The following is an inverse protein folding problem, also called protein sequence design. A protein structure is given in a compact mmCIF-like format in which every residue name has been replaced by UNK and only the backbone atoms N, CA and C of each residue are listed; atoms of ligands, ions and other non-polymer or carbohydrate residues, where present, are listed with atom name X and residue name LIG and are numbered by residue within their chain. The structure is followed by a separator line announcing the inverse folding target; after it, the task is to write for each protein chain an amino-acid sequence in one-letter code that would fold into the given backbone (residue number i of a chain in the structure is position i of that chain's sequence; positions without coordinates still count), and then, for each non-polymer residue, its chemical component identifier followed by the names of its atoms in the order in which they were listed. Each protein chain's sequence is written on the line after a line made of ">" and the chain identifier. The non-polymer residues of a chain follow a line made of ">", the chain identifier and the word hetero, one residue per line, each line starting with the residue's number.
data_IF_381471992948
#
_entry.id   IF_381471992948
#
_cell.length_a   1.000
_cell.length_b   1.000
_cell.length_c   1.000
_cell.angle_alpha   90.00
_cell.angle_beta   90.00
_cell.angle_gamma   90.00
#
_symmetry.space_group_name_H-M   'P 1'
#
loop_
_entity.id
_entity.type
_entity.pdbx_description
1 polymer ?
#
# COMPACT_ATOMS: atom_id res chain seq x y z
N UNK A 1 -9.56 64.12 -13.17
CA UNK A 1 -9.26 62.75 -13.61
C UNK A 1 -8.49 61.85 -12.49
N UNK A 2 -9.08 61.74 -10.98
CA UNK A 2 -10.44 60.97 -11.02
C UNK A 2 -9.82 59.72 -11.66
N UNK A 3 -10.03 58.48 -11.27
CA UNK A 3 -9.88 57.88 -9.13
C UNK A 3 -10.06 56.28 -9.78
N UNK A 4 -9.78 55.59 -8.50
CA UNK A 4 -10.41 54.05 -8.46
C UNK A 4 -9.93 53.34 -9.21
N UNK A 5 -8.65 52.10 -8.90
CA UNK A 5 -9.35 51.33 -7.70
C UNK A 5 -10.23 50.53 -8.43
N UNK A 6 -9.90 48.63 -8.63
CA UNK A 6 -10.61 47.70 -8.16
C UNK A 6 -9.57 46.78 -7.80
N UNK A 7 -9.81 46.57 -6.43
CA UNK A 7 -9.56 44.96 -5.54
C UNK A 7 -9.41 43.70 -7.00
N UNK A 8 -8.20 43.26 -6.83
CA UNK A 8 -8.09 41.91 -6.81
C UNK A 8 -8.25 40.83 -5.23
N UNK A 9 -9.24 40.59 -4.91
CA UNK A 9 -9.03 40.03 -3.83
C UNK A 9 -8.92 38.83 -3.67
N UNK A 10 -7.32 38.67 -3.43
CA UNK A 10 -6.84 37.34 -2.84
C UNK A 10 -7.52 36.87 -1.77
N UNK A 11 -7.80 35.91 -1.93
CA UNK A 11 -8.28 34.63 -0.99
C UNK A 11 -7.41 34.30 0.24
N UNK A 12 -7.59 35.65 1.05
CA UNK A 12 -7.24 35.07 2.73
C UNK A 12 -7.28 33.66 3.06
N UNK A 13 -5.98 33.04 3.25
CA UNK A 13 -6.15 31.44 3.50
C UNK A 13 -6.37 31.73 5.23
N UNK A 14 -6.76 32.53 5.60
CA UNK A 14 -7.23 33.18 7.27
C UNK A 14 -8.60 31.79 7.12
N UNK A 15 -8.41 30.96 7.66
CA UNK A 15 -8.88 30.37 9.14
C UNK A 15 -8.84 28.56 8.67
N UNK A 16 -7.58 28.32 8.90
CA UNK A 16 -7.54 27.37 9.51
C UNK A 16 -7.92 27.17 11.09
N UNK A 17 -9.07 26.49 11.01
CA UNK A 17 -9.99 26.64 12.96
C UNK A 17 -9.06 27.21 13.98
N UNK A 18 -8.69 28.45 14.15
CA UNK A 18 -8.32 29.33 15.59
C UNK A 18 -7.61 27.81 16.84
N UNK A 19 -8.97 27.48 16.89
CA UNK A 19 -8.81 25.98 18.03
C UNK A 19 -7.90 24.68 17.70
N UNK A 20 -7.99 24.72 16.20
CA UNK A 20 -7.15 23.62 15.92
C UNK A 20 -5.69 23.97 15.46
N UNK A 21 -5.35 25.45 15.40
CA UNK A 21 -4.10 25.83 15.56
C UNK A 21 -3.43 25.84 16.39
N UNK A 22 -4.59 26.52 17.48
CA UNK A 22 -3.93 26.56 19.20
C UNK A 22 -3.60 25.43 19.80
N UNK A 23 -4.56 24.29 19.05
CA UNK A 23 -3.75 22.74 19.78
C UNK A 23 -3.21 22.37 19.38
N UNK A 24 -2.46 22.73 17.61
CA UNK A 24 -1.36 22.45 17.47
C UNK A 24 -0.35 23.31 17.69
N UNK A 25 -0.16 23.86 17.72
CA UNK A 25 0.79 25.13 18.47
C UNK A 25 0.79 24.69 19.65
N UNK A 26 -0.02 24.42 20.80
CA UNK A 26 0.51 23.74 21.94
C UNK A 26 0.98 22.55 22.05
N UNK A 27 0.68 21.78 21.38
CA UNK A 27 1.46 20.32 21.36
C UNK A 27 2.98 20.39 20.60
N UNK A 28 3.03 21.21 19.87
CA UNK A 28 4.29 21.55 19.41
C UNK A 28 5.34 22.33 20.11
N UNK A 29 4.69 23.13 20.86
CA UNK A 29 5.71 23.43 22.06
C UNK A 29 6.17 22.55 22.82
N UNK A 30 5.19 21.75 23.69
CA UNK A 30 5.67 20.94 24.47
C UNK A 30 6.48 20.21 23.53
N UNK A 31 6.84 19.51 22.62
CA UNK A 31 7.64 19.12 22.19
C UNK A 31 8.80 19.62 21.66
N UNK A 32 8.89 20.76 21.73
CA UNK A 32 10.15 21.91 21.17
C UNK A 32 10.34 22.21 23.09
N UNK A 33 9.86 22.03 23.79
CA UNK A 33 10.44 22.13 25.29
C UNK A 33 11.29 21.23 26.01
N UNK A 34 10.76 20.17 25.46
CA UNK A 34 10.92 18.59 25.97
C UNK A 34 12.99 18.56 25.19
N UNK A 35 13.51 18.99 23.94
CA UNK A 35 14.13 18.80 23.52
C UNK A 35 15.39 19.84 23.22
N UNK A 36 14.84 21.49 23.58
CA UNK A 36 15.68 22.33 24.28
C UNK A 36 15.77 21.94 25.64
N UNK A 37 16.85 21.17 25.85
CA UNK A 37 17.78 20.69 26.89
C UNK A 37 18.34 21.79 27.97
N UNK A 38 19.59 22.73 27.45
CA UNK A 38 19.55 24.27 27.82
C UNK A 38 18.48 25.19 28.23
N UNK A 39 17.25 24.86 27.80
CA UNK A 39 16.59 25.60 28.42
C UNK A 39 16.35 27.44 27.10
N UNK A 40 17.41 27.54 26.30
CA UNK A 40 17.84 28.92 25.63
C UNK A 40 16.77 29.25 24.98
N UNK A 41 15.70 28.74 24.84
CA UNK A 41 14.82 28.87 23.83
C UNK A 41 14.80 28.30 22.35
N UNK A 42 15.95 27.86 21.82
CA UNK A 42 16.35 27.55 20.61
C UNK A 42 16.33 25.99 20.33
N UNK A 43 16.41 25.59 19.22
CA UNK A 43 16.74 24.41 18.81
C UNK A 43 17.94 23.96 18.34
N UNK A 44 19.56 23.83 18.89
CA UNK A 44 20.72 23.45 18.04
C UNK A 44 20.62 22.72 17.26
N UNK A 45 21.76 21.88 16.59
CA UNK A 45 22.03 20.74 15.76
C UNK A 45 22.11 19.59 16.95
N UNK A 46 22.89 20.03 17.99
CA UNK A 46 22.82 18.80 18.32
C UNK A 46 21.58 17.98 19.12
N UNK A 47 20.54 19.03 19.79
CA UNK A 47 19.21 18.85 20.31
C UNK A 47 18.24 18.49 18.89
N UNK A 48 18.32 18.88 17.57
CA UNK A 48 18.19 18.57 16.72
C UNK A 48 18.22 17.33 16.46
N UNK A 49 19.64 16.94 16.21
CA UNK A 49 19.81 15.49 15.96
C UNK A 49 19.16 13.97 17.26
N UNK A 50 18.86 15.16 18.48
CA UNK A 50 18.25 14.28 19.57
C UNK A 50 17.01 13.91 19.61
N UNK A 51 16.10 15.47 19.04
CA UNK A 51 14.60 15.39 18.61
C UNK A 51 14.94 13.77 17.31
N UNK A 52 15.47 14.08 16.45
CA UNK A 52 15.31 13.43 15.58
C UNK A 52 15.94 11.71 15.78
N UNK A 53 16.77 11.61 16.48
CA UNK A 53 17.05 10.18 16.84
C UNK A 53 16.25 9.72 17.87
N UNK A 54 15.59 9.96 19.09
CA UNK A 54 15.03 9.46 20.16
C UNK A 54 13.59 9.16 19.78
N UNK A 55 13.29 9.44 18.78
CA UNK A 55 12.08 9.16 17.90
C UNK A 55 12.31 7.58 17.32
N UNK A 56 13.03 6.93 17.56
CA UNK A 56 13.62 6.02 16.34
C UNK A 56 13.70 6.01 14.86
N UNK A 57 14.75 6.87 14.61
CA UNK A 57 15.68 7.11 13.43
C UNK A 57 17.02 6.72 13.96
N UNK A 58 17.74 5.66 14.03
CA UNK A 58 18.82 5.13 13.96
C UNK A 58 19.89 5.63 13.06
N UNK A 59 19.17 5.79 11.62
CA UNK A 59 20.07 5.91 10.56
C UNK A 59 20.06 7.22 10.11
N UNK A 60 19.85 8.35 10.35
CA UNK A 60 19.36 9.61 9.50
C UNK A 60 20.67 10.09 9.50
N UNK A 61 21.06 10.11 8.20
CA UNK A 61 22.32 11.05 7.29
C UNK A 61 22.55 12.27 8.18
N UNK A 62 23.92 12.40 9.05
CA UNK A 62 24.10 14.11 9.19
C UNK A 62 24.16 15.01 8.82
N UNK A 63 23.82 14.78 6.90
CA UNK A 63 23.49 16.19 6.32
C UNK A 63 22.50 16.56 6.29
N UNK A 64 21.28 15.86 6.60
CA UNK A 64 19.77 16.29 6.69
C UNK A 64 19.29 16.70 7.87
N UNK A 65 19.80 16.49 8.95
CA UNK A 65 19.59 17.91 9.83
C UNK A 65 20.13 18.87 9.62
N UNK A 66 21.38 18.72 9.32
CA UNK A 66 21.95 20.20 8.57
C UNK A 66 21.33 21.14 7.42
N UNK A 67 20.47 20.03 6.53
CA UNK A 67 20.06 20.58 5.54
C UNK A 67 18.39 21.44 5.70
N UNK A 68 17.85 20.90 6.96
CA UNK A 68 16.59 21.10 7.45
C UNK A 68 16.89 22.50 8.23
N UNK A 69 18.29 22.45 9.08
CA UNK A 69 18.12 23.63 9.50
C UNK A 69 18.46 24.40 8.86
N UNK A 70 19.08 24.84 7.48
CA UNK A 70 19.38 25.42 6.31
C UNK A 70 18.02 26.01 5.70
N UNK A 71 16.95 25.32 5.81
CA UNK A 71 15.73 25.32 4.73
C UNK A 71 15.17 26.37 5.95
N UNK A 72 14.91 26.09 7.34
CA UNK A 72 14.32 26.60 8.03
C UNK A 72 14.88 27.84 8.92
N UNK A 73 15.68 27.71 9.33
CA UNK A 73 16.72 28.85 10.03
C UNK A 73 16.80 30.56 8.58
N UNK A 74 15.43 31.37 9.14
CA UNK A 74 15.23 32.06 8.20
C UNK A 74 15.86 33.52 8.97
N UNK A 75 16.81 33.63 9.85
CA UNK A 75 17.38 34.81 10.29
C UNK A 75 18.92 34.25 10.54
N UNK A 76 19.39 33.20 9.59
CA UNK A 76 21.07 32.59 10.15
C UNK A 76 21.64 32.50 11.03
N UNK A 77 21.12 32.13 12.20
CA UNK A 77 21.13 32.32 13.45
C UNK A 77 22.16 30.67 13.54
N UNK A 78 21.75 29.91 12.81
CA UNK A 78 22.42 28.65 13.23
C UNK A 78 21.75 27.62 13.83
N UNK A 79 20.65 28.32 14.38
CA UNK A 79 19.11 27.54 15.42
C UNK A 79 18.02 27.38 14.72
N UNK A 80 17.28 27.08 15.61
CA UNK A 80 15.98 27.45 14.92
C UNK A 80 14.76 27.59 16.55
N UNK A 81 14.16 28.98 16.02
CA UNK A 81 13.00 29.34 17.01
C UNK A 81 12.12 28.60 17.12
N UNK A 82 11.45 28.67 17.75
CA UNK A 82 9.82 28.34 17.96
C UNK A 82 8.84 27.96 16.86
N UNK A 83 8.66 29.43 16.31
CA UNK A 83 8.39 30.07 15.40
C UNK A 83 8.80 28.80 13.82
N UNK A 84 10.04 28.98 13.26
CA UNK A 84 10.57 28.16 12.71
C UNK A 84 10.58 27.09 12.78
N UNK A 85 10.69 26.40 13.93
CA UNK A 85 10.35 24.67 14.02
C UNK A 85 8.92 24.91 14.08
N UNK A 86 7.76 25.67 14.35
CA UNK A 86 6.57 25.70 13.88
C UNK A 86 6.22 25.68 12.46
N UNK A 87 6.80 26.19 11.80
CA UNK A 87 6.86 26.99 10.00
C UNK A 87 7.47 25.17 9.84
N UNK A 88 8.47 24.68 10.09
CA UNK A 88 9.17 23.26 9.45
C UNK A 88 8.52 22.47 9.79
N UNK A 89 7.99 22.73 10.66
CA UNK A 89 6.50 21.01 10.70
C UNK A 89 5.32 21.30 9.98
N UNK A 90 5.11 22.66 9.70
CA UNK A 90 3.72 23.31 8.07
C UNK A 90 4.52 22.64 6.58
N UNK A 91 5.62 23.01 6.69
CA UNK A 91 6.19 23.07 5.18
C UNK A 91 6.58 21.69 4.94
N UNK A 92 7.19 21.09 5.94
CA UNK A 92 7.65 19.31 6.14
C UNK A 92 6.74 18.97 6.86
N UNK A 93 5.49 18.15 6.34
CA UNK A 93 4.73 17.00 6.89
C UNK A 93 5.19 16.06 6.92
N UNK A 94 6.59 15.65 6.58
CA UNK A 94 7.19 14.29 6.66
C UNK A 94 7.77 13.86 8.04
N UNK A 95 7.55 15.12 8.73
CA UNK A 95 7.54 15.36 10.54
C UNK A 95 6.56 14.24 10.80
N UNK A 96 5.47 14.59 10.39
CA UNK A 96 4.30 13.35 10.47
C UNK A 96 4.69 12.15 10.14
N UNK A 97 6.29 12.03 9.84
CA UNK A 97 6.51 10.20 9.80
C UNK A 97 6.39 9.60 11.59
N UNK A 98 6.23 9.97 12.65
CA UNK A 98 6.05 9.12 13.62
C UNK A 98 4.68 8.65 13.67
N UNK A 99 3.42 9.01 12.68
CA UNK A 99 2.46 7.68 12.71
C UNK A 99 3.11 6.76 11.51
N UNK A 100 3.44 7.43 10.52
CA UNK A 100 4.38 6.08 9.15
C UNK A 100 5.34 5.34 9.81
N UNK A 101 6.13 5.68 10.75
CA UNK A 101 7.62 5.05 11.33
C UNK A 101 6.49 3.91 12.53
N UNK A 102 6.06 4.52 12.98
CA UNK A 102 5.02 3.38 14.02
C UNK A 102 4.18 2.21 13.01
N UNK A 103 3.44 2.90 12.01
CA UNK A 103 2.82 1.81 11.37
C UNK A 103 4.18 0.92 10.57
N UNK A 104 5.51 1.52 10.20
CA UNK A 104 6.52 0.80 9.24
C UNK A 104 7.23 0.20 10.24
N UNK A 105 7.31 0.21 11.34
CA UNK A 105 7.82 -0.61 12.62
C UNK A 105 6.73 -1.80 13.11
N UNK A 106 5.42 -1.39 13.20
CA UNK A 106 4.73 -2.74 13.19
C UNK A 106 4.50 -3.32 11.73
N UNK A 107 4.61 -2.93 10.54
CA UNK A 107 4.53 -3.94 9.79
C UNK A 107 5.47 -4.27 9.00
N UNK A 108 6.52 -4.02 9.38
CA UNK A 108 8.09 -4.33 9.06
C UNK A 108 9.04 -4.27 10.26
N UNK A 109 10.02 -6.15 9.97
CA UNK A 109 10.56 -6.53 11.28
C UNK A 109 12.02 -5.62 11.67
N UNK A 110 12.13 -5.30 12.85
CA UNK A 110 13.72 -5.23 13.01
C UNK A 110 14.21 -5.89 13.52
N UNK A 111 15.69 -5.44 13.09
CA UNK A 111 17.17 -6.29 13.51
C UNK A 111 17.06 -6.23 14.98
N UNK A 112 17.82 -7.01 15.11
CA UNK A 112 18.22 -7.10 16.82
C UNK A 112 20.10 -6.71 16.48
N UNK A 113 20.27 -5.59 17.38
CA UNK A 113 21.43 -4.87 17.70
C UNK A 113 22.43 -5.55 18.16
N UNK A 114 22.29 -6.96 18.65
CA UNK A 114 23.13 -7.84 19.51
C UNK A 114 24.22 -8.70 18.40
N UNK A 115 24.00 -8.44 16.92
CA UNK A 115 25.09 -9.18 16.24
C UNK A 115 26.10 -8.33 15.92
N UNK A 116 26.82 -7.86 17.29
CA UNK A 116 28.25 -7.05 16.91
C UNK A 116 29.29 -7.57 16.23
N UNK A 117 29.33 -7.84 14.96
CA UNK A 117 30.62 -8.75 14.37
C UNK A 117 30.62 -9.01 12.42
N UNK A 118 29.39 -8.66 11.77
CA UNK A 118 28.99 -9.04 10.61
C UNK A 118 29.43 -7.54 9.92
N UNK A 119 30.23 -7.05 9.05
CA UNK A 119 30.27 -5.87 8.16
C UNK A 119 28.84 -5.18 7.81
N UNK A 120 28.42 -4.30 8.96
CA UNK A 120 27.31 -3.96 8.52
C UNK A 120 27.39 -3.26 6.65
N UNK A 121 26.88 -3.65 6.23
CA UNK A 121 26.33 -3.61 4.66
C UNK A 121 25.57 -1.93 4.28
N UNK A 122 24.95 -1.72 5.50
CA UNK A 122 24.59 -0.90 5.56
C UNK A 122 22.75 -1.24 4.58
N UNK A 123 22.57 -2.45 3.85
CA UNK A 123 21.82 -2.12 2.23
C UNK A 123 20.43 -2.16 2.86
N UNK A 124 19.99 -2.72 4.20
CA UNK A 124 18.58 -2.39 5.01
C UNK A 124 17.90 -1.13 4.86
N UNK A 125 18.39 -0.26 5.82
CA UNK A 125 18.32 1.23 5.91
C UNK A 125 18.37 2.07 5.18
N UNK A 126 19.95 2.19 4.07
CA UNK A 126 19.68 2.17 2.70
C UNK A 126 18.71 2.14 1.92
N UNK A 127 18.14 1.06 2.25
CA UNK A 127 16.28 0.63 1.27
C UNK A 127 15.52 1.60 1.32
N UNK A 128 15.11 2.23 2.91
CA UNK A 128 13.52 2.98 2.43
C UNK A 128 14.21 4.12 1.80
N UNK A 129 14.11 3.82 0.26
CA UNK A 129 14.39 4.74 -0.57
C UNK A 129 13.28 5.64 -1.24
N UNK A 130 12.81 6.59 -0.79
CA UNK A 130 11.65 7.30 -1.01
C UNK A 130 11.42 7.16 -2.13
N UNK A 131 12.46 7.11 -2.87
CA UNK A 131 12.48 6.99 -4.34
C UNK A 131 13.19 5.71 -4.81
N UNK A 132 12.95 5.28 -6.06
CA UNK A 132 11.40 5.28 -6.87
C UNK A 132 10.14 5.48 -5.78
N UNK A 133 9.37 6.16 -6.01
CA UNK A 133 7.98 6.10 -4.63
C UNK A 133 7.18 5.61 -5.45
N UNK A 134 5.92 4.98 -4.34
CA UNK A 134 5.43 3.83 -4.23
C UNK A 134 3.99 4.69 -5.13
N UNK A 135 4.21 3.96 -6.46
CA UNK A 135 3.24 5.17 -7.27
C UNK A 135 2.59 3.47 -7.55
N UNK A 136 2.82 2.83 -8.00
CA UNK A 136 2.34 1.43 -8.66
C UNK A 136 0.66 1.12 -8.14
N UNK A 137 0.26 1.49 -7.04
CA UNK A 137 -0.70 0.86 -6.19
C UNK A 137 -1.59 2.07 -6.29
N UNK A 138 -0.79 3.58 -6.23
CA UNK A 138 -1.69 4.91 -6.66
C UNK A 138 -1.86 4.43 -7.43
N UNK A 139 -1.06 4.31 -9.03
CA UNK A 139 -1.87 4.44 -10.62
C UNK A 139 -2.91 3.51 -10.67
N UNK A 140 -2.75 2.46 -10.05
CA UNK A 140 -3.75 1.51 -10.38
C UNK A 140 -4.90 1.59 -9.82
N UNK A 141 -5.12 2.52 -8.62
CA UNK A 141 -5.89 2.94 -8.17
C UNK A 141 -6.99 3.88 -8.82
N UNK A 142 -5.82 5.17 -9.20
CA UNK A 142 -6.42 5.96 -10.19
C UNK A 142 -6.95 5.69 -11.71
N UNK A 143 -6.30 4.64 -11.96
CA UNK A 143 -7.22 4.05 -13.23
C UNK A 143 -8.62 3.10 -12.89
N UNK A 144 -8.45 2.81 -11.95
CA UNK A 144 -9.82 2.26 -11.48
C UNK A 144 -10.70 2.70 -10.93
N UNK A 145 -10.60 4.32 -10.13
CA UNK A 145 -11.66 5.52 -10.30
C UNK A 145 -11.82 6.01 -11.61
N UNK A 146 -11.26 6.23 -12.54
CA UNK A 146 -11.48 6.53 -13.90
C UNK A 146 -12.22 5.75 -14.70
N UNK A 147 -11.61 4.88 -14.29
CA UNK A 147 -12.96 3.59 -15.21
C UNK A 147 -13.99 3.61 -14.86
N UNK A 148 -14.35 3.51 -13.49
CA UNK A 148 -15.48 3.55 -12.63
C UNK A 148 -16.51 4.35 -13.55
N UNK A 149 -15.20 6.16 -13.23
CA UNK A 149 -16.43 7.09 -13.83
C UNK A 149 -16.55 7.26 -14.93
N UNK A 150 -16.30 6.88 -15.74
CA UNK A 150 -16.58 6.78 -17.18
C UNK A 150 -17.94 6.01 -17.33
N UNK A 151 -17.63 4.63 -16.43
CA UNK A 151 -19.14 3.78 -16.72
C UNK A 151 -20.03 4.51 -16.15
N UNK A 152 -20.35 4.71 -14.85
CA UNK A 152 -21.13 5.51 -14.45
C UNK A 152 -21.59 6.66 -15.36
N UNK A 153 -20.66 7.44 -15.89
CA UNK A 153 -21.23 8.91 -16.13
C UNK A 153 -21.75 8.45 -17.80
N UNK A 154 -21.27 7.28 -18.51
CA UNK A 154 -22.12 6.54 -19.71
C UNK A 154 -23.22 5.76 -19.95
N UNK A 155 -23.67 5.00 -18.65
CA UNK A 155 -24.63 4.41 -18.24
C UNK A 155 -25.77 5.33 -17.93
N UNK A 156 -25.44 6.63 -16.96
CA UNK A 156 -26.39 7.00 -16.53
C UNK A 156 -26.24 6.47 -15.02
N UNK A 157 -25.95 5.73 -14.76
CA UNK A 157 -26.11 4.33 -13.73
C UNK A 157 -25.52 5.03 -12.02
N UNK A 158 -26.18 5.78 -11.10
CA UNK A 158 -26.34 6.51 -10.33
C UNK A 158 -26.04 5.37 -9.56
N UNK A 159 -25.89 3.68 -9.17
CA UNK A 159 -25.50 2.82 -8.09
C UNK A 159 -24.05 2.42 -8.15
N UNK A 160 -24.00 2.57 -9.77
CA UNK A 160 -22.39 1.81 -10.33
C UNK A 160 -22.36 0.49 -10.42
N UNK A 161 -23.77 -0.09 -10.69
CA UNK A 161 -24.43 -1.58 -10.64
C UNK A 161 -23.99 -2.24 -12.35
N UNK A 162 -23.77 -0.76 -13.31
CA UNK A 162 -23.97 -1.33 -14.83
C UNK A 162 -23.02 -1.87 -15.08
N UNK A 163 -22.88 -3.43 -15.86
CA UNK A 163 -22.19 -3.75 -16.45
C UNK A 163 -21.69 -3.90 -18.05
N UNK A 164 -23.11 -2.47 -18.41
CA UNK A 164 -22.81 -1.85 -19.92
C UNK A 164 -21.74 -0.91 -19.98
N UNK A 165 -21.50 -0.59 -19.30
CA UNK A 165 -20.06 0.82 -19.73
C UNK A 165 -18.92 0.53 -20.45
N UNK A 166 -19.00 1.33 -21.31
CA UNK A 166 -17.55 1.09 -22.08
C UNK A 166 -16.25 0.25 -21.65
N UNK A 167 -15.83 0.90 -20.49
CA UNK A 167 -14.74 0.05 -19.69
C UNK A 167 -15.48 -1.12 -19.36
N UNK A 168 -16.48 -1.46 -18.60
CA UNK A 168 -16.64 -2.81 -18.43
C UNK A 168 -16.87 -3.87 -19.42
N UNK A 169 -17.15 -3.53 -20.85
CA UNK A 169 -17.42 -3.98 -21.81
C UNK A 169 -16.19 -4.20 -22.53
N UNK A 170 -14.98 -3.34 -22.77
CA UNK A 170 -14.15 -3.64 -22.88
C UNK A 170 -13.20 -4.75 -21.94
N UNK A 171 -13.17 -4.93 -20.81
CA UNK A 171 -11.88 -5.03 -19.93
C UNK A 171 -12.06 -5.93 -18.78
N UNK A 172 -13.57 -6.19 -18.51
CA UNK A 172 -14.10 -7.25 -17.68
C UNK A 172 -13.70 -8.80 -18.24
N UNK A 173 -13.64 -9.09 -17.13
CA UNK A 173 -13.01 -10.72 -17.61
C UNK A 173 -14.86 -11.21 -18.00
N UNK A 174 -14.30 -11.46 -19.24
CA UNK A 174 -16.24 -12.05 -19.80
C UNK A 174 -15.64 -13.80 -20.20
N UNK A 175 -16.46 -15.29 -19.61
CA UNK A 175 -16.07 -16.29 -19.79
C UNK A 175 -16.80 -16.57 -21.38
N UNK A 176 -17.19 -15.75 -22.06
CA UNK A 176 -17.28 -15.96 -23.43
C UNK A 176 -16.70 -15.68 -24.39
N UNK A 177 -15.82 -14.88 -23.88
CA UNK A 177 -14.45 -14.07 -24.65
C UNK A 177 -12.72 -14.22 -24.07
N UNK A 178 -12.78 -15.89 -23.80
CA UNK A 178 -11.75 -16.25 -23.15
C UNK A 178 -10.32 -16.00 -24.03
N UNK A 179 -10.70 -16.17 -25.01
CA UNK A 179 -9.58 -15.85 -26.53
C UNK A 179 -8.93 -14.84 -26.32
N UNK A 180 -9.42 -13.80 -25.39
CA UNK A 180 -8.74 -12.27 -25.79
C UNK A 180 -8.30 -12.15 -23.73
N UNK A 181 -7.08 -12.39 -24.51
CA UNK A 181 -6.58 -12.99 -23.00
C UNK A 181 -5.97 -11.67 -22.17
N UNK A 182 -6.32 -10.71 -22.60
CA UNK A 182 -5.54 -9.50 -22.21
C UNK A 182 -7.00 -9.26 -20.61
N UNK A 183 -8.23 -9.97 -20.92
CA UNK A 183 -9.20 -9.88 -19.98
C UNK A 183 -9.13 -10.80 -18.47
N UNK A 184 -7.69 -11.34 -19.03
CA UNK A 184 -7.44 -11.73 -17.49
C UNK A 184 -6.95 -11.08 -16.66
N UNK A 185 -6.33 -10.11 -17.09
CA UNK A 185 -5.52 -9.14 -16.24
C UNK A 185 -6.63 -7.84 -15.87
N UNK A 186 -6.68 -7.17 -17.13
CA UNK A 186 -7.51 -5.88 -17.28
C UNK A 186 -8.84 -5.35 -16.28
N UNK A 187 -9.50 -6.77 -16.13
CA UNK A 187 -10.73 -7.37 -14.96
C UNK A 187 -10.37 -5.99 -14.00
N UNK A 188 -9.14 -6.66 -13.27
CA UNK A 188 -8.61 -5.79 -11.93
C UNK A 188 -9.29 -3.82 -12.00
N UNK A 189 -9.28 -3.75 -13.06
CA UNK A 189 -9.90 -2.09 -13.08
C UNK A 189 -11.31 -1.75 -13.53
N UNK A 190 -12.08 -2.45 -13.86
CA UNK A 190 -13.87 -2.91 -13.67
C UNK A 190 -14.14 -3.02 -12.09
N UNK A 191 -15.02 -2.29 -11.56
CA UNK A 191 -15.65 -2.20 -10.62
C UNK A 191 -17.28 -2.28 -11.02
N UNK A 192 -18.01 -3.07 -9.73
CA UNK A 192 -18.98 -3.27 -9.76
C UNK A 192 -19.77 -2.66 -8.47
N UNK A 193 -20.48 -1.76 -8.04
CA UNK A 193 -20.65 -0.82 -7.42
C UNK A 193 -19.78 -0.41 -6.53
N UNK A 194 -20.34 0.59 -6.03
CA UNK A 194 -19.39 2.22 -4.99
C UNK A 194 -18.59 1.05 -3.86
N UNK A 195 -19.28 0.44 -2.93
CA UNK A 195 -18.83 0.07 -1.76
C UNK A 195 -17.95 -1.17 -2.39
N UNK A 196 -18.01 -1.80 -3.63
CA UNK A 196 -16.82 -2.75 -3.81
C UNK A 196 -15.61 -2.18 -4.45
N UNK A 197 -15.85 -0.49 -5.02
CA UNK A 197 -14.75 0.04 -5.34
C UNK A 197 -13.88 0.53 -4.20
N UNK A 198 -14.54 1.20 -3.41
CA UNK A 198 -14.04 1.75 -2.25
C UNK A 198 -13.42 0.73 -1.57
N UNK A 199 -13.86 -0.47 -0.81
CA UNK A 199 -12.85 -1.18 -0.48
C UNK A 199 -11.56 -2.05 -0.93
N UNK A 200 -11.79 -2.63 -2.10
CA UNK A 200 -10.87 -2.32 -2.84
C UNK A 200 -9.85 -1.55 -2.77
N UNK A 201 -9.82 -0.08 -3.26
CA UNK A 201 -9.10 1.08 -2.89
C UNK A 201 -8.63 1.06 -1.71
N UNK A 202 -9.11 1.14 -0.55
CA UNK A 202 -8.79 1.28 0.86
C UNK A 202 -7.48 0.16 1.10
N UNK A 203 -8.03 -1.23 1.16
CA UNK A 203 -6.98 -2.47 1.20
C UNK A 203 -5.95 -2.38 0.94
N UNK A 204 -6.21 -1.98 -0.85
CA UNK A 204 -4.93 -1.87 -2.13
C UNK A 204 -3.88 -0.46 -1.52
N UNK A 205 -4.30 0.39 -1.45
CA UNK A 205 -3.44 1.56 -0.76
C UNK A 205 -2.71 1.22 0.29
N UNK A 206 -3.46 1.05 1.60
CA UNK A 206 -3.46 0.88 2.75
C UNK A 206 -1.85 -0.17 3.01
N UNK A 207 -2.52 -1.59 2.39
CA UNK A 207 -1.41 -2.57 2.71
C UNK A 207 -0.44 -1.92 1.55
N UNK A 208 -0.95 -2.44 -0.03
CA UNK A 208 0.02 -2.04 -1.04
C UNK A 208 0.73 -0.89 -1.02
N UNK A 209 0.75 -0.07 -0.56
CA UNK A 209 2.15 1.28 -0.14
C UNK A 209 2.72 1.31 0.63
N UNK A 210 2.20 0.68 1.51
CA UNK A 210 3.06 -0.48 2.96
C UNK A 210 3.92 -1.27 2.49
N UNK A 211 3.66 -1.61 1.39
CA UNK A 211 4.70 -3.07 0.86
C UNK A 211 5.49 -2.31 0.09
N UNK A 212 5.17 -1.64 -0.80
CA UNK A 212 6.18 -0.55 -1.98
C UNK A 212 6.95 0.01 -1.65
N UNK A 213 6.94 0.46 -0.25
CA UNK A 213 7.49 1.25 0.39
C UNK A 213 8.73 0.25 1.12
N UNK A 214 9.00 -1.01 1.61
CA UNK A 214 9.88 -1.69 1.59
C UNK A 214 10.09 -2.51 1.08
N UNK A 215 9.07 -2.97 -0.38
CA UNK A 215 10.00 -4.25 -0.78
C UNK A 215 10.27 -3.58 -2.16
N UNK A 216 10.41 -2.46 -2.46
CA UNK A 216 9.61 -1.61 -4.31
C UNK A 216 8.57 -1.86 -4.63
N UNK A 217 8.34 -0.85 -5.48
CA UNK A 217 6.90 -0.46 -6.69
C UNK A 217 7.04 -2.24 -7.27
N UNK A 218 7.99 -2.55 -7.80
CA UNK A 218 7.78 -3.42 -8.93
C UNK A 218 7.63 -4.58 -8.24
N UNK A 219 8.64 -4.93 -7.37
CA UNK A 219 8.16 -6.62 -6.63
C UNK A 219 6.86 -6.46 -6.05
N UNK A 220 6.03 -5.84 -5.68
CA UNK A 220 4.82 -5.27 -4.48
C UNK A 220 4.04 -5.55 -6.38
N UNK A 221 4.55 -4.85 -7.54
CA UNK A 221 3.23 -4.97 -8.92
C UNK A 221 3.28 -6.07 -9.12
N UNK A 222 4.25 -7.22 -9.47
CA UNK A 222 4.80 -8.35 -9.87
C UNK A 222 3.51 -9.21 -8.59
N UNK A 223 3.96 -9.35 -7.45
CA UNK A 223 2.67 -10.02 -6.67
C UNK A 223 1.38 -9.49 -6.90
N UNK A 224 1.30 -8.32 -6.96
CA UNK A 224 -0.29 -7.82 -7.42
C UNK A 224 -1.04 -8.31 -8.71
N UNK A 225 -0.03 -8.47 -9.58
CA UNK A 225 -0.62 -8.47 -10.62
C UNK A 225 -0.50 -9.82 -10.69
N UNK A 226 0.14 -10.92 -9.99
CA UNK A 226 0.65 -12.38 -10.37
C UNK A 226 -1.05 -12.93 -9.58
N UNK A 227 -1.52 -12.44 -8.27
CA UNK A 227 -2.96 -12.32 -7.82
C UNK A 227 -4.22 -11.95 -8.81
N UNK A 228 -3.77 -10.75 -9.68
CA UNK A 228 -5.01 -10.53 -10.47
C UNK A 228 -5.16 -11.67 -11.55
N UNK A 229 -3.82 -12.54 -12.09
CA UNK A 229 -3.90 -13.57 -13.13
C UNK A 229 -4.69 -14.65 -12.34
N UNK A 230 -3.90 -15.02 -11.76
CA UNK A 230 -4.19 -16.28 -10.74
C UNK A 230 -6.02 -16.60 -10.06
N UNK A 231 -6.50 -15.30 -9.83
CA UNK A 231 -7.51 -15.04 -9.48
C UNK A 231 -8.86 -15.25 -10.64
N UNK A 232 -8.29 -14.54 -12.00
CA UNK A 232 -8.69 -14.74 -13.13
C UNK A 232 -8.76 -16.05 -13.92
N UNK A 233 -7.70 -16.79 -13.54
CA UNK A 233 -7.47 -18.41 -13.87
C UNK A 233 -8.74 -19.34 -13.03
N UNK A 234 -8.63 -18.94 -11.71
CA UNK A 234 -9.49 -19.47 -10.61
C UNK A 234 -10.73 -19.36 -11.17
N UNK A 235 -11.33 -18.46 -11.34
CA UNK A 235 -12.69 -18.23 -11.99
C UNK A 235 -12.92 -18.82 -13.01
N UNK A 236 -12.27 -18.51 -14.07
CA UNK A 236 -11.95 -19.58 -15.36
C UNK A 236 -12.96 -20.97 -15.15
N UNK A 237 -11.56 -21.83 -14.48
CA UNK A 237 -11.38 -23.50 -14.00
C UNK A 237 -12.48 -23.24 -13.35
N UNK A 238 -12.82 -22.89 -12.34
CA UNK A 238 -13.86 -23.62 -11.13
C UNK A 238 -14.86 -22.94 -11.29
N UNK A 239 -15.91 -21.64 -12.03
CA UNK A 239 -16.58 -21.12 -11.99
C UNK A 239 -16.91 -20.38 -13.78
N UNK A 240 -16.56 -21.46 -14.24
CA UNK A 240 -16.41 -20.79 -15.83
C UNK A 240 -17.59 -20.43 -16.31
N UNK A 241 -19.10 -20.16 -16.08
CA UNK A 241 -19.77 -18.89 -16.57
C UNK A 241 -19.60 -17.82 -15.60
N UNK A 242 -18.82 -17.20 -15.06
CA UNK A 242 -19.16 -15.88 -14.11
C UNK A 242 -18.53 -15.04 -14.64
N UNK A 243 -18.97 -14.18 -14.44
CA UNK A 243 -17.95 -12.65 -15.27
C UNK A 243 -17.37 -12.49 -13.77
N UNK A 244 -15.90 -11.96 -13.92
CA UNK A 244 -15.33 -11.25 -12.59
C UNK A 244 -15.24 -9.65 -13.35
N UNK A 245 -14.86 -9.18 -11.92
CA UNK A 245 -14.59 -7.32 -12.23
C UNK A 245 -14.22 -7.26 -10.53
N UNK A 246 -13.24 -6.70 -10.57
CA UNK A 246 -12.54 -5.78 -9.40
C UNK A 246 -11.20 -6.42 -9.07
N UNK A 247 -10.70 -5.21 -8.22
CA UNK A 247 -9.16 -5.69 -7.89
C UNK A 247 -8.48 -6.65 -7.25
N UNK A 248 -9.50 -7.35 -6.34
CA UNK A 248 -9.68 -8.13 -5.36
C UNK A 248 -9.04 -9.22 -5.09
N UNK A 249 -8.60 -9.56 -6.56
CA UNK A 249 -7.41 -11.18 -6.54
C UNK A 249 -6.37 -10.52 -6.91
N UNK A 250 -5.78 -8.92 -6.87
CA UNK A 250 -4.54 -8.31 -6.36
C UNK A 250 -4.56 -8.16 -4.93
N UNK A 251 -5.84 -7.79 -4.15
CA UNK A 251 -5.59 -7.26 -3.01
C UNK A 251 -5.73 -8.07 -2.15
N UNK A 252 -6.45 -9.24 -2.42
CA UNK A 252 -5.65 -10.84 -1.37
C UNK A 252 -4.50 -11.42 -1.67
N UNK A 253 -4.02 -10.87 -2.91
CA UNK A 253 -2.64 -11.07 -3.13
C UNK A 253 -1.42 -10.20 -2.16
N UNK A 254 -1.73 -9.20 -1.51
CA UNK A 254 -0.83 -8.52 -0.88
C UNK A 254 -1.99 -8.69 0.94
N UNK A 255 -2.15 -9.39 1.13
CA UNK A 255 -2.68 -9.26 2.38
C UNK A 255 -1.98 -10.78 2.38
N UNK A 256 -2.12 -11.69 1.65
CA UNK A 256 -1.25 -13.26 1.37
C UNK A 256 0.35 -12.72 1.62
N UNK A 257 0.53 -11.97 0.89
CA UNK A 257 2.38 -11.16 0.80
C UNK A 257 2.80 -10.73 2.03
N UNK A 258 2.06 -9.86 3.22
CA UNK A 258 2.15 -9.31 4.31
C UNK A 258 2.33 -10.84 4.95
N UNK A 259 1.45 -11.30 4.74
CA UNK A 259 1.01 -12.74 5.46
C UNK A 259 2.85 -13.60 5.42
N UNK A 260 3.28 -14.15 4.39
CA UNK A 260 4.10 -14.26 3.57
C UNK A 260 5.41 -13.24 4.54
N UNK A 261 5.34 -12.34 4.24
CA UNK A 261 6.88 -11.12 5.04
C UNK A 261 6.80 -11.69 6.21
N UNK A 262 5.46 -11.59 6.97
CA UNK A 262 5.50 -12.32 8.94
C UNK A 262 6.14 -13.29 8.95
N UNK A 263 6.12 -14.56 8.12
CA UNK A 263 5.96 -15.67 8.22
C UNK A 263 7.92 -15.83 8.52
N UNK A 264 8.25 -15.28 7.20
CA UNK A 264 9.70 -15.49 6.61
C UNK A 264 10.29 -14.29 7.82
N UNK A 265 10.20 -13.38 7.93
CA UNK A 265 10.92 -12.48 9.40
C UNK A 265 10.56 -12.46 10.89
N UNK A 266 10.07 -14.01 11.35
CA UNK A 266 9.05 -13.82 12.10
C UNK A 266 10.10 -13.76 13.34
N UNK A 267 11.52 -13.83 13.13
CA UNK A 267 12.39 -13.59 14.67
C UNK A 267 12.29 -12.44 14.90
N UNK A 268 12.25 -11.67 14.05
CA UNK A 268 12.80 -10.05 13.71
C UNK A 268 11.51 -9.30 14.03
N UNK A 269 10.02 -9.73 13.93
CA UNK A 269 8.70 -8.62 14.00
C UNK A 269 8.51 -8.49 15.69
N UNK A 270 8.33 -7.71 16.40
CA UNK A 270 7.92 -6.90 17.80
C UNK A 270 6.47 -7.88 17.92
N UNK A 271 6.04 -7.51 17.17
CA UNK A 271 4.55 -8.61 17.32
C UNK A 271 3.41 -9.53 16.38
N UNK A 272 4.45 -10.12 16.06
CA UNK A 272 4.48 -11.00 14.89
C UNK A 272 2.79 -12.19 14.83
N UNK A 273 2.94 -12.38 16.26
CA UNK A 273 1.66 -13.25 16.58
C UNK A 273 0.50 -12.49 15.96
N UNK A 274 0.65 -11.31 16.50
CA UNK A 274 -0.43 -10.74 16.66
C UNK A 274 -1.43 -10.13 15.56
N UNK A 275 -0.21 -9.50 14.53
CA UNK A 275 -0.31 -9.02 13.52
C UNK A 275 -1.10 -10.34 12.22
N UNK A 276 -0.01 -11.29 12.39
CA UNK A 276 -0.42 -12.77 12.15
C UNK A 276 -2.00 -12.90 12.21
N UNK A 277 -2.44 -12.91 13.22
CA UNK A 277 -3.60 -13.49 14.26
C UNK A 277 -4.91 -11.77 12.99
N UNK A 278 -4.38 -10.54 13.39
CA UNK A 278 -5.56 -9.73 12.74
C UNK A 278 -5.51 -10.24 11.32
N UNK A 279 -4.54 -10.35 10.41
CA UNK A 279 -4.51 -11.08 9.15
C UNK A 279 -5.43 -11.84 8.74
N UNK A 280 -5.66 -12.95 9.83
CA UNK A 280 -6.31 -14.51 9.74
C UNK A 280 -7.07 -14.08 9.54
N UNK A 281 -8.06 -13.34 10.60
CA UNK A 281 -9.10 -13.13 11.08
C UNK A 281 -9.73 -12.25 9.87
N UNK A 282 -9.18 -11.29 9.25
CA UNK A 282 -9.29 -10.69 7.92
C UNK A 282 -9.63 -11.17 7.16
N UNK A 283 -8.75 -12.16 6.42
CA UNK A 283 -9.35 -12.85 5.42
C UNK A 283 -9.98 -14.10 5.45
N UNK A 284 -9.96 -14.49 7.07
CA UNK A 284 -11.14 -15.63 7.18
C UNK A 284 -12.37 -15.18 7.24
N UNK A 285 -12.49 -13.78 7.81
CA UNK A 285 -14.18 -12.97 7.66
C UNK A 285 -14.64 -12.75 6.76
N UNK A 286 -13.87 -11.97 5.82
CA UNK A 286 -13.61 -11.63 4.58
C UNK A 286 -14.41 -12.53 3.49
N UNK A 287 -13.58 -13.62 3.34
CA UNK A 287 -13.96 -14.46 2.48
C UNK A 287 -15.10 -15.70 2.95
N UNK A 288 -14.96 -15.63 4.41
CA UNK A 288 -16.48 -16.16 4.52
C UNK A 288 -17.55 -15.31 4.38
N UNK A 289 -17.42 -14.22 4.43
CA UNK A 289 -18.63 -13.34 4.11
C UNK A 289 -19.09 -13.42 2.52
N UNK A 290 -17.79 -13.33 1.92
CA UNK A 290 -18.15 -13.06 0.46
C UNK A 290 -18.73 -15.11 -0.08
N UNK A 291 -18.23 -16.10 0.55
CA UNK A 291 -18.04 -17.40 0.32
C UNK A 291 -20.17 -17.23 0.94
N UNK A 292 -20.59 -16.77 1.82
CA UNK A 292 -22.18 -16.68 2.55
C UNK A 292 -22.77 -16.10 1.40
N UNK A 293 -22.29 -14.79 0.69
CA UNK A 293 -23.49 -14.32 0.24
C UNK A 293 -23.21 -14.70 -1.57
N UNK A 294 -22.32 -15.60 -1.64
CA UNK A 294 -22.22 -16.36 -2.95
C UNK A 294 -23.29 -17.39 -3.56
N UNK A 295 -23.30 -18.25 -1.50
CA UNK A 295 -24.45 -19.12 -1.63
C UNK A 295 -26.30 -19.17 -1.64
N UNK A 296 -26.03 -17.20 -0.56
CA UNK A 296 -27.65 -16.89 -0.22
C UNK A 296 -28.12 -15.91 -1.38
N UNK A 297 -27.18 -15.53 -2.07
CA UNK A 297 -27.60 -13.92 -2.86
C UNK A 297 -27.39 -14.99 -4.62
N UNK A 298 -28.45 -14.98 -4.96
CA UNK A 298 -28.02 -16.07 -6.76
C UNK A 298 -27.29 -14.59 -7.73
N UNK A 299 -27.55 -13.14 -7.60
CA UNK A 299 -26.86 -11.63 -8.01
C UNK A 299 -25.18 -11.54 -7.44
N UNK A 300 -25.21 -11.80 -6.11
CA UNK A 300 -24.00 -11.55 -5.25
C UNK A 300 -22.76 -12.48 -6.00
N UNK A 301 -22.49 -13.04 -7.21
CA UNK A 301 -21.30 -14.01 -7.73
C UNK A 301 -20.04 -12.89 -7.18
N UNK A 302 -20.03 -12.54 -6.10
CA UNK A 302 -18.47 -11.97 -5.93
C UNK A 302 -17.42 -12.93 -5.91
N UNK A 303 -16.63 -12.73 -6.74
CA UNK A 303 -15.22 -13.64 -7.09
C UNK A 303 -14.33 -14.38 -5.95
N UNK A 304 -15.35 -14.97 -4.78
CA UNK A 304 -14.43 -16.17 -3.42
C UNK A 304 -13.23 -16.81 -4.62
N UNK A 305 -13.70 -17.25 -5.33
CA UNK A 305 -12.65 -18.32 -6.04
C UNK A 305 -11.47 -17.20 -6.70
N UNK A 306 -11.79 -15.92 -7.01
CA UNK A 306 -10.77 -15.52 -7.38
C UNK A 306 -9.95 -14.90 -5.82
N UNK A 307 -10.83 -14.34 -5.15
CA UNK A 307 -9.69 -14.28 -3.83
C UNK A 307 -9.00 -15.12 -2.93
N UNK A 308 -9.94 -16.64 -3.09
CA UNK A 308 -8.82 -17.27 -2.68
C UNK A 308 -7.68 -17.66 -4.06
N UNK A 309 -7.75 -17.59 -5.11
CA UNK A 309 -6.74 -18.11 -5.71
C UNK A 309 -5.96 -16.35 -5.85
N UNK A 310 -6.24 -15.84 -5.40
CA UNK A 310 -5.40 -14.29 -5.67
C UNK A 310 -4.60 -14.72 -4.35
N UNK A 311 -5.22 -14.85 -2.82
CA UNK A 311 -4.83 -15.19 -2.20
C UNK A 311 -3.23 -16.34 -1.68
N UNK A 312 -3.79 -17.35 -2.53
CA UNK A 312 -2.81 -18.41 -2.64
C UNK A 312 -1.48 -17.74 -3.59
N UNK A 313 -1.58 -17.04 -4.52
CA UNK A 313 -0.45 -16.65 -5.58
C UNK A 313 0.45 -15.63 -4.36
N UNK A 314 -0.14 -14.79 -3.91
CA UNK A 314 0.14 -13.67 -2.99
C UNK A 314 1.07 -13.85 -1.86
N UNK A 315 0.56 -15.57 -1.38
CA UNK A 315 1.22 -16.08 -0.51
C UNK A 315 2.63 -17.00 -1.08
N UNK A 316 2.28 -17.94 -2.18
CA UNK A 316 3.33 -18.57 -3.27
C UNK A 316 4.29 -17.16 -3.94
N UNK A 317 4.24 -15.94 -4.36
CA UNK A 317 4.67 -15.33 -5.20
C UNK A 317 5.34 -14.26 -3.68
N UNK A 318 4.89 -14.09 -2.80
CA UNK A 318 5.26 -13.11 -1.66
C UNK A 318 6.42 -13.74 -1.00
N UNK A 319 6.39 -14.62 -0.91
CA UNK A 319 7.68 -15.60 -0.47
C UNK A 319 9.20 -15.61 -1.19
N UNK A 320 8.51 -15.60 -3.03
CA UNK A 320 9.71 -15.16 -3.48
C UNK A 320 9.92 -14.38 -3.74
N UNK A 321 8.93 -12.72 -4.02
CA UNK A 321 9.52 -11.77 -4.55
C UNK A 321 9.82 -11.01 -3.33
N UNK A 322 9.34 -11.00 -1.83
CA UNK A 322 9.61 -10.27 -0.95
C UNK A 322 11.01 -10.55 -0.47
N UNK A 323 11.70 -9.31 0.14
CA UNK A 323 12.70 -9.37 0.97
C UNK A 323 12.66 -10.08 1.98
N UNK A 324 14.00 -10.71 2.10
CA UNK A 324 14.10 -11.46 3.33
C UNK A 324 15.37 -10.69 4.21
N UNK A 325 15.30 -10.20 5.77
CA UNK A 325 16.37 -9.64 6.44
C UNK A 325 17.28 -10.38 5.99
N UNK A 326 17.25 -11.97 6.70
CA UNK A 326 18.71 -12.67 6.61
C UNK A 326 18.07 -14.12 5.91
N UNK A 327 18.80 -14.16 5.08
CA UNK A 327 18.72 -15.47 3.71
C UNK A 327 19.29 -16.40 4.77
N UNK A 328 18.52 -17.49 4.89
CA UNK A 328 18.73 -18.84 5.38
C UNK A 328 18.97 -19.56 4.29
N UNK A 329 20.03 -20.84 4.14
CA UNK A 329 20.28 -21.44 3.56
C UNK A 329 18.63 -22.14 2.63
N UNK A 330 17.84 -22.57 3.54
CA UNK A 330 16.17 -22.97 3.43
C UNK A 330 15.31 -22.01 2.80
N UNK A 331 15.63 -20.69 2.81
CA UNK A 331 14.78 -19.88 2.04
C UNK A 331 15.03 -20.23 0.58
N UNK A 332 16.26 -20.38 0.36
CA UNK A 332 16.51 -20.37 -1.32
C UNK A 332 15.88 -21.69 -1.48
N UNK A 333 15.42 -22.74 -1.03
CA UNK A 333 14.83 -23.68 -1.57
C UNK A 333 13.24 -23.47 -1.25
N UNK A 334 12.99 -22.76 -0.45
CA UNK A 334 11.39 -22.71 0.10
C UNK A 334 11.10 -21.94 -1.58
N UNK A 335 11.89 -20.55 -1.74
CA UNK A 335 12.14 -19.99 -2.40
C UNK A 335 11.50 -20.52 -4.33
N UNK A 336 12.36 -21.53 -4.37
CA UNK A 336 12.30 -22.49 -5.71
C UNK A 336 11.20 -23.12 -5.23
N UNK A 337 11.09 -23.64 -4.61
CA UNK A 337 9.54 -24.49 -4.56
C UNK A 337 8.48 -23.95 -4.84
N UNK A 338 8.46 -22.47 -4.16
CA UNK A 338 6.99 -21.54 -4.05
C UNK A 338 6.48 -21.12 -5.39
N UNK A 339 7.61 -21.13 -6.20
CA UNK A 339 7.79 -20.35 -7.41
C UNK A 339 7.30 -21.78 -8.75
N UNK A 340 8.15 -22.77 -8.47
CA UNK A 340 7.94 -23.64 -9.09
C UNK A 340 6.54 -24.76 -8.76
N UNK A 341 5.14 -24.11 -7.72
CA UNK A 341 4.09 -24.28 -7.26
C UNK A 341 3.58 -23.57 -8.08
N UNK A 342 3.56 -22.55 -8.33
CA UNK A 342 2.89 -21.49 -8.72
C UNK A 342 2.88 -21.36 -10.45
N UNK A 343 3.97 -21.92 -10.77
CA UNK A 343 4.27 -21.67 -12.69
C UNK A 343 3.35 -23.37 -12.68
N UNK A 344 3.62 -24.20 -12.11
CA UNK A 344 3.03 -25.48 -12.10
C UNK A 344 1.48 -25.24 -12.44
N UNK A 345 0.92 -24.19 -11.33
CA UNK A 345 -0.67 -24.32 -10.94
C UNK A 345 -0.96 -23.51 -12.74
N UNK A 346 -0.36 -22.72 -12.89
CA UNK A 346 -0.61 -21.64 -14.15
C UNK A 346 -0.49 -22.28 -15.11
N UNK A 347 0.81 -22.98 -15.32
CA UNK A 347 0.19 -24.28 -16.88
C UNK A 347 -0.22 -25.19 -16.75
N UNK A 348 -0.56 -25.96 -15.82
CA UNK A 348 -1.73 -26.80 -15.78
C UNK A 348 -3.66 -26.23 -16.19
N UNK A 349 -3.38 -24.86 -15.56
CA UNK A 349 -4.57 -24.61 -15.84
C UNK A 349 -4.73 -23.56 -17.23
N UNK A 350 -4.04 -22.87 -17.72
CA UNK A 350 -3.96 -23.08 -18.88
C UNK A 350 -3.60 -24.18 -20.08
N UNK A 351 -3.07 -25.46 -19.51
CA UNK A 351 -3.87 -26.95 -20.53
C UNK A 351 -4.39 -27.23 -20.58
N UNK A 352 -5.54 -26.77 -18.78
CA UNK A 352 -6.58 -27.42 -19.04
C UNK A 352 -7.82 -26.51 -19.77
N UNK A 353 -7.65 -25.38 -20.35
CA UNK A 353 -8.35 -24.63 -21.12
C UNK A 353 -8.60 -25.41 -23.10
N UNK A 354 -7.12 -26.25 -23.09
CA UNK A 354 -6.91 -27.06 -24.80
C UNK A 354 -7.21 -28.09 -24.13
N UNK A 355 -7.42 -28.88 -23.16
CA UNK A 355 -7.63 -30.25 -23.05
C UNK A 355 -8.89 -30.66 -22.86
N UNK A 356 -9.44 -29.72 -22.05
CA UNK A 356 -10.94 -29.97 -21.98
C UNK A 356 -12.00 -28.01 -22.34
N UNK A 357 -12.31 -28.56 -23.77
CA UNK A 357 -12.74 -27.29 -24.01
C UNK A 357 -14.59 -27.41 -23.68
N UNK A 358 -14.82 -28.34 -23.29
CA UNK A 358 -16.18 -28.70 -23.51
C UNK A 358 -16.95 -28.62 -21.70
N UNK A 359 -15.75 -27.86 -20.68
CA UNK A 359 -16.13 -27.56 -19.42
C UNK A 359 -16.71 -25.96 -19.51
N UNK A 360 -15.99 -25.28 -20.20
CA UNK A 360 -16.60 -24.27 -20.39
C UNK A 360 -17.21 -23.74 -21.71
N UNK A 361 -18.06 -24.70 -21.78
CA UNK A 361 -19.49 -24.04 -22.17
C UNK A 361 -20.86 -24.42 -21.65
#
# INVERSE_FOLDING_TARGET
>A
MDRCEQHVQAIPLQRLNTREEHQRRQHLRHVFEKYDADSDGYLNIVEMKHLIHEKKCADMPKDLALHLLKLSDTNNDGRLDFEEFYKLSLEHPYFLCEMYIKYCKAVVPKRNDAEEGDVLDGEYEQSMKLWPPPLMMIIFSIMEIIFFVIDIVKTQDQNGTSTSGPMATLFIYNPHLRHEVWRFLTYMFVHIGFMHLIMNLLVQIFLGVALELVHCWWRVALVYLAGVVAGSMGTSLFTPRVFLAGASGGVYALITAHIATIIMNWKQMEYAIVQLFVFLVFCVTDLGVSIYNSINDPFDKVGYIAHASGALAGFLVGIGVLRNLKVESWERKLWWCAVSIYFVIMIAGIMYHFLDPSHFY
#
